data_IF_498791017660
#
_entry.id   IF_498791017660
#
_cell.length_a   1.000
_cell.length_b   1.000
_cell.length_c   1.000
_cell.angle_alpha   90.00
_cell.angle_beta   90.00
_cell.angle_gamma   90.00
#
_symmetry.space_group_name_H-M   'P 1'
#
loop_
_entity.id
_entity.type
_entity.pdbx_description
1 polymer ?
#
# COMPACT_ATOMS: atom_id res chain seq x y z
N UNK A 1 -26.96 -15.03 23.25
CA UNK A 1 -25.52 -15.97 23.07
C UNK A 1 -24.36 -15.43 22.45
N UNK A 2 -24.70 -13.58 22.64
CA UNK A 2 -23.28 -12.80 21.84
C UNK A 2 -21.75 -12.24 22.86
N UNK A 3 -22.36 -12.76 23.87
CA UNK A 3 -21.26 -12.07 25.26
C UNK A 3 -20.07 -12.95 25.00
N UNK A 4 -19.61 -14.06 24.25
CA UNK A 4 -18.95 -14.96 24.38
C UNK A 4 -17.64 -14.52 23.05
N UNK A 5 -18.58 -14.38 21.84
CA UNK A 5 -18.02 -13.60 21.06
C UNK A 5 -17.54 -12.30 21.08
N UNK A 6 -18.36 -11.58 21.51
CA UNK A 6 -17.00 -10.11 22.02
C UNK A 6 -16.14 -10.10 22.35
N UNK A 7 -15.60 -11.07 23.72
CA UNK A 7 -14.78 -11.37 24.11
C UNK A 7 -13.59 -12.71 23.52
N UNK A 8 -14.12 -13.37 22.57
CA UNK A 8 -13.09 -14.41 21.40
C UNK A 8 -12.15 -12.79 20.34
N UNK A 9 -12.63 -11.79 20.14
CA UNK A 9 -12.37 -11.02 18.97
C UNK A 9 -10.85 -10.57 20.15
N UNK A 10 -11.13 -9.97 21.40
CA UNK A 10 -9.81 -9.56 22.07
C UNK A 10 -8.74 -10.44 22.01
N UNK A 11 -9.06 -11.94 22.54
CA UNK A 11 -8.63 -12.93 22.89
C UNK A 11 -7.37 -13.39 21.55
N UNK A 12 -8.41 -12.94 20.69
CA UNK A 12 -7.91 -13.51 19.45
C UNK A 12 -6.59 -12.29 18.86
N UNK A 13 -7.22 -11.08 19.01
CA UNK A 13 -6.12 -9.75 19.29
C UNK A 13 -4.48 -10.29 19.57
N UNK A 14 -5.07 -10.02 21.65
CA UNK A 14 -4.01 -10.96 21.78
C UNK A 14 -3.19 -11.81 21.77
N UNK A 15 -3.67 -13.00 21.67
CA UNK A 15 -2.64 -14.28 20.74
C UNK A 15 -2.01 -13.52 19.38
N UNK A 16 -2.34 -12.91 18.23
CA UNK A 16 -1.65 -12.50 17.31
C UNK A 16 -1.16 -11.39 17.93
N UNK A 17 -0.83 -10.69 18.82
CA UNK A 17 -0.08 -9.81 19.86
C UNK A 17 1.24 -10.57 19.68
N UNK A 18 0.66 -11.39 20.72
CA UNK A 18 2.04 -12.68 21.41
C UNK A 18 2.78 -13.23 20.15
N UNK A 19 1.96 -13.91 19.82
CA UNK A 19 2.69 -14.23 18.74
C UNK A 19 3.53 -13.66 17.42
N UNK A 20 2.87 -12.12 17.38
CA UNK A 20 4.10 -11.28 16.91
C UNK A 20 5.30 -11.00 17.57
N UNK A 21 5.21 -10.44 18.81
CA UNK A 21 5.99 -10.69 19.41
C UNK A 21 7.25 -11.77 19.72
N UNK A 22 6.57 -12.76 19.82
CA UNK A 22 7.42 -14.11 19.60
C UNK A 22 8.34 -14.40 18.77
N UNK A 23 7.83 -14.12 17.69
CA UNK A 23 8.06 -14.00 16.12
C UNK A 23 9.41 -13.32 15.93
N UNK A 24 8.95 -12.06 16.18
CA UNK A 24 9.96 -10.88 15.87
C UNK A 24 10.94 -10.80 17.17
N UNK A 25 10.84 -11.87 18.61
CA UNK A 25 11.77 -11.75 19.34
C UNK A 25 12.66 -13.36 18.99
N UNK A 26 12.17 -13.61 18.57
CA UNK A 26 12.95 -15.16 17.84
C UNK A 26 14.21 -14.56 16.76
N UNK A 27 13.19 -13.67 15.76
CA UNK A 27 14.48 -13.42 14.34
C UNK A 27 15.34 -12.15 14.94
N UNK A 28 14.58 -11.46 16.15
CA UNK A 28 15.61 -10.01 16.45
C UNK A 28 16.75 -10.57 17.50
N UNK A 29 17.23 -12.08 17.57
CA UNK A 29 17.94 -12.59 18.90
C UNK A 29 19.25 -12.23 18.87
N UNK A 30 19.90 -11.65 17.44
CA UNK A 30 21.14 -11.04 17.35
C UNK A 30 21.43 -9.83 17.75
N UNK A 31 22.62 -9.36 18.93
CA UNK A 31 22.91 -8.04 19.57
C UNK A 31 23.61 -7.60 18.18
N UNK A 32 23.41 -7.68 16.83
CA UNK A 32 23.91 -6.87 15.91
C UNK A 32 22.65 -6.62 15.32
N UNK A 33 21.68 -6.94 15.55
CA UNK A 33 20.15 -6.06 14.57
C UNK A 33 19.57 -4.66 14.90
N UNK A 34 19.90 -4.24 16.27
CA UNK A 34 20.07 -2.54 16.70
C UNK A 34 20.65 -1.86 15.96
N UNK A 35 21.97 -2.01 15.87
CA UNK A 35 23.02 -1.04 15.51
C UNK A 35 22.97 -1.15 13.84
N UNK A 36 22.86 -2.64 13.17
CA UNK A 36 22.59 -2.42 12.04
C UNK A 36 21.49 -2.14 11.36
N UNK A 37 20.32 -1.85 11.72
CA UNK A 37 18.92 -1.38 11.56
C UNK A 37 18.96 0.57 11.55
N UNK A 38 20.25 0.71 12.68
CA UNK A 38 20.49 2.33 12.43
C UNK A 38 21.39 2.33 11.49
N UNK A 39 22.11 2.15 11.03
CA UNK A 39 23.32 2.18 9.88
C UNK A 39 22.57 1.72 8.55
N UNK A 40 21.98 0.87 8.54
CA UNK A 40 20.58 0.94 7.42
C UNK A 40 19.75 2.19 7.29
N UNK A 41 18.82 2.51 8.07
CA UNK A 41 18.53 3.83 8.08
C UNK A 41 19.01 5.20 7.67
N UNK A 42 20.47 4.75 8.51
CA UNK A 42 21.63 6.21 7.54
C UNK A 42 22.14 5.88 6.41
N UNK A 43 21.93 4.80 5.79
CA UNK A 43 22.38 4.85 4.49
C UNK A 43 21.49 4.90 3.25
N UNK A 44 19.97 5.07 4.01
CA UNK A 44 19.21 5.31 2.74
C UNK A 44 19.46 7.15 2.93
N UNK A 45 19.08 6.73 0.96
CA UNK A 45 19.59 8.55 0.37
C UNK A 45 18.60 9.16 0.78
N UNK A 46 18.88 10.73 0.69
CA UNK A 46 17.71 11.82 0.93
C UNK A 46 16.97 11.76 -0.52
N UNK A 47 17.41 11.24 -1.84
CA UNK A 47 16.33 10.75 -2.27
C UNK A 47 15.09 9.93 -2.63
N UNK A 48 15.96 8.64 -1.89
CA UNK A 48 15.43 7.78 -1.50
C UNK A 48 13.52 8.07 -0.92
N UNK A 49 14.18 8.71 0.50
CA UNK A 49 13.19 9.58 1.02
C UNK A 49 12.00 10.37 0.65
N UNK A 50 12.85 11.22 0.13
CA UNK A 50 12.07 11.87 -1.15
C UNK A 50 10.70 11.15 -1.68
N UNK A 51 11.38 10.17 -2.20
CA UNK A 51 10.34 9.29 -3.09
C UNK A 51 9.71 8.66 -2.27
N UNK A 52 9.93 8.11 -1.37
CA UNK A 52 8.67 7.30 0.09
C UNK A 52 7.82 8.50 0.21
N UNK A 53 8.45 10.00 0.41
CA UNK A 53 6.81 10.80 1.09
C UNK A 53 6.36 10.94 -0.31
N UNK A 54 6.35 11.13 -1.84
CA UNK A 54 6.07 11.52 -3.02
C UNK A 54 5.35 10.30 -2.98
N UNK A 55 5.06 8.82 -2.68
CA UNK A 55 4.65 7.57 -2.67
C UNK A 55 3.75 7.68 -1.30
N UNK A 56 4.07 7.82 -0.18
CA UNK A 56 3.21 8.18 0.65
C UNK A 56 1.67 9.00 0.14
N UNK A 57 2.14 10.35 -0.14
CA UNK A 57 1.35 11.34 -0.67
C UNK A 57 0.49 10.74 -1.85
N UNK A 58 0.85 9.77 -2.74
CA UNK A 58 0.18 9.32 -3.95
C UNK A 58 -0.73 8.16 -3.42
N UNK A 59 -0.53 7.46 -1.91
CA UNK A 59 -1.70 6.57 -1.48
C UNK A 59 -2.74 6.93 -0.81
N UNK A 60 -2.02 7.88 0.20
CA UNK A 60 -3.11 8.93 0.52
C UNK A 60 -4.07 9.73 -0.07
N UNK A 61 -3.64 9.74 -1.21
CA UNK A 61 -4.59 10.44 -2.81
C UNK A 61 -5.68 9.64 -2.59
N UNK A 62 -5.03 8.46 -3.36
CA UNK A 62 -5.93 7.41 -3.70
C UNK A 62 -7.00 7.35 -2.58
N UNK A 63 -6.64 7.26 -1.38
CA UNK A 63 -7.28 7.00 -0.50
C UNK A 63 -8.54 7.78 0.12
N UNK A 64 -7.90 9.27 -0.41
CA UNK A 64 -9.38 10.47 -0.31
C UNK A 64 -9.66 9.68 -1.65
N UNK A 65 -9.58 9.65 -2.81
CA UNK A 65 -10.36 9.35 -4.06
C UNK A 65 -11.46 8.55 -3.75
N UNK A 66 -10.95 7.32 -3.15
CA UNK A 66 -11.75 5.94 -2.91
C UNK A 66 -12.81 6.89 -2.12
N UNK A 67 -13.02 7.69 -1.24
CA UNK A 67 -14.01 8.32 -0.23
C UNK A 67 -15.03 8.73 -1.56
N UNK A 68 -14.45 9.63 -2.20
CA UNK A 68 -14.86 10.29 -3.19
C UNK A 68 -15.44 9.57 -4.33
N UNK A 69 -15.71 8.14 -4.24
CA UNK A 69 -16.21 7.79 -5.06
C UNK A 69 -17.30 6.95 -4.80
N UNK A 70 -16.96 6.74 -3.51
CA UNK A 70 -18.13 6.38 -2.85
C UNK A 70 -19.36 7.33 -2.83
N UNK A 71 -18.84 8.58 -2.33
CA UNK A 71 -19.94 9.98 -2.07
C UNK A 71 -20.73 10.32 -3.30
N UNK A 72 -20.02 10.39 -4.55
CA UNK A 72 -20.41 10.03 -5.95
C UNK A 72 -21.44 9.25 -6.38
N UNK A 73 -21.32 7.97 -5.64
CA UNK A 73 -22.07 6.39 -5.91
C UNK A 73 -23.37 6.78 -4.91
N UNK A 74 -23.15 7.22 -3.68
CA UNK A 74 -24.25 7.85 -3.24
C UNK A 74 -24.88 9.16 -3.86
N UNK A 75 -24.68 9.56 -5.22
CA UNK A 75 -25.24 10.81 -5.34
C UNK A 75 -24.91 11.93 -4.94
N UNK A 76 -23.72 12.54 -3.63
CA UNK A 76 -23.60 13.21 -2.57
C UNK A 76 -22.43 13.67 -3.50
N UNK A 77 -22.48 15.19 -4.38
CA UNK A 77 -21.07 15.64 -4.84
C UNK A 77 -20.63 16.63 -4.33
N UNK A 78 -21.37 17.57 -3.43
CA UNK A 78 -21.74 19.10 -2.79
C UNK A 78 -20.64 18.93 -1.82
N UNK A 79 -19.93 18.12 -0.62
CA UNK A 79 -18.98 18.04 -0.36
C UNK A 79 -17.62 18.64 -0.84
N UNK A 80 -16.92 19.52 -0.26
CA UNK A 80 -16.10 19.72 -0.85
C UNK A 80 -14.23 19.03 -0.78
N UNK A 81 -13.28 18.42 -2.15
CA UNK A 81 -12.41 17.28 -2.20
C UNK A 81 -11.26 17.64 -0.93
N UNK A 82 -11.00 18.94 -0.30
CA UNK A 82 -10.25 19.04 0.73
C UNK A 82 -11.09 18.76 1.76
N UNK A 83 -11.94 18.40 2.30
CA UNK A 83 -12.72 17.93 3.49
C UNK A 83 -12.70 16.44 3.52
N UNK A 84 -12.92 15.96 2.27
CA UNK A 84 -12.59 14.78 1.90
C UNK A 84 -11.38 13.91 2.06
N UNK A 85 -10.24 14.79 2.00
CA UNK A 85 -9.42 14.92 2.11
C UNK A 85 -8.67 14.46 3.47
N UNK A 86 -8.68 15.40 4.18
CA UNK A 86 -8.42 15.61 5.42
C UNK A 86 -9.59 15.02 6.22
N UNK A 87 -9.98 13.87 5.80
CA UNK A 87 -11.28 13.21 6.26
C UNK A 87 -10.47 11.76 6.57
N UNK A 88 -10.56 11.37 4.94
CA UNK A 88 -9.36 10.36 4.69
C UNK A 88 -8.33 10.25 5.33
N UNK A 89 -7.36 10.83 5.08
CA UNK A 89 -6.54 11.16 5.70
C UNK A 89 -6.12 10.99 7.02
N UNK A 90 -6.92 11.34 7.96
CA UNK A 90 -7.38 11.69 9.66
C UNK A 90 -7.77 9.61 9.65
N UNK A 91 -8.85 9.69 9.24
CA UNK A 91 -9.14 8.51 9.28
C UNK A 91 -8.33 7.01 8.98
N UNK A 92 -7.51 6.92 7.88
CA UNK A 92 -7.02 6.01 7.23
C UNK A 92 -5.25 6.15 8.83
N UNK A 93 -4.72 7.48 8.75
CA UNK A 93 -3.84 7.79 9.74
C UNK A 93 -3.88 6.54 11.13
N UNK A 94 -5.30 6.97 11.43
CA UNK A 94 -5.35 6.10 12.71
C UNK A 94 -5.75 4.84 12.55
N UNK A 95 -6.27 4.27 11.48
CA UNK A 95 -7.13 2.83 11.57
C UNK A 95 -5.36 2.16 10.70
N UNK A 96 -4.56 2.74 9.90
CA UNK A 96 -3.42 2.10 10.20
C UNK A 96 -2.36 2.25 11.42
N UNK A 97 -2.53 2.73 12.40
CA UNK A 97 -1.62 2.53 13.81
C UNK A 97 -2.51 1.87 14.62
N UNK A 98 -3.64 1.61 14.90
CA UNK A 98 -4.37 1.30 16.21
C UNK A 98 -4.74 -0.24 15.92
N UNK A 99 -5.07 -1.11 14.69
CA UNK A 99 -4.96 -2.21 14.06
C UNK A 99 -6.42 -2.82 14.07
N UNK A 100 -7.44 -2.23 14.78
CA UNK A 100 -8.79 -1.86 14.75
C UNK A 100 -9.42 -1.23 13.50
N UNK A 101 -8.68 -1.39 12.67
CA UNK A 101 -8.57 -0.34 11.11
C UNK A 101 -9.90 -0.16 10.72
N UNK A 102 -10.95 -0.97 10.74
CA UNK A 102 -12.48 -1.06 9.76
C UNK A 102 -13.11 0.14 10.94
N UNK A 103 -12.85 -0.25 12.22
CA UNK A 103 -14.31 0.44 12.88
C UNK A 103 -13.40 1.39 13.59
N UNK A 104 -12.45 1.94 14.02
CA UNK A 104 -11.83 3.29 14.17
C UNK A 104 -11.91 3.97 12.98
N UNK A 105 -11.90 3.72 11.70
CA UNK A 105 -11.94 4.53 10.90
C UNK A 105 -13.39 4.64 10.47
N UNK A 106 -14.55 3.65 10.24
CA UNK A 106 -15.71 4.33 10.40
C UNK A 106 -16.22 5.06 11.24
N UNK A 107 -16.24 5.13 12.66
CA UNK A 107 -16.24 6.20 13.69
C UNK A 107 -15.77 7.60 13.17
N UNK A 108 -14.65 7.79 12.51
CA UNK A 108 -14.03 8.61 11.97
C UNK A 108 -14.51 9.54 11.06
N UNK A 109 -15.02 8.33 10.04
CA UNK A 109 -16.37 8.80 8.80
C UNK A 109 -17.68 9.12 9.58
N UNK A 110 -17.79 8.53 10.40
CA UNK A 110 -19.42 8.68 11.15
C UNK A 110 -19.20 9.98 11.90
N UNK A 111 -18.30 10.11 12.33
CA UNK A 111 -18.24 11.51 13.09
C UNK A 111 -18.06 12.89 12.16
N UNK A 112 -17.30 12.86 10.97
CA UNK A 112 -16.90 14.02 9.99
C UNK A 112 -18.10 13.76 9.29
N UNK A 113 -18.53 12.62 8.52
CA UNK A 113 -19.96 13.21 7.43
C UNK A 113 -21.06 13.43 8.37
N UNK A 114 -21.27 12.75 9.42
CA UNK A 114 -22.29 13.41 9.86
C UNK A 114 -22.60 14.92 10.11
N UNK A 115 -21.58 15.77 10.12
CA UNK A 115 -21.51 17.04 10.40
C UNK A 115 -21.73 17.68 8.95
N UNK A 116 -21.93 17.06 7.91
CA UNK A 116 -22.19 17.44 6.38
C UNK A 116 -23.33 16.89 6.01
N UNK A 117 -24.24 16.38 7.23
CA UNK A 117 -25.36 16.03 6.94
C UNK A 117 -25.68 14.57 6.79
N UNK A 118 -24.64 13.65 6.47
CA UNK A 118 -24.69 12.20 5.92
C UNK A 118 -25.41 11.41 7.41
N UNK A 119 -26.50 10.69 6.71
CA UNK A 119 -27.01 9.87 7.38
C UNK A 119 -26.29 8.24 8.17
N UNK A 120 -26.54 7.63 8.99
CA UNK A 120 -26.02 6.30 9.52
C UNK A 120 -25.57 5.71 8.44
N UNK A 121 -26.76 5.50 7.65
CA UNK A 121 -26.93 4.30 6.11
C UNK A 121 -25.98 4.71 5.41
N UNK A 122 -26.31 6.15 4.92
CA UNK A 122 -25.35 6.49 3.66
C UNK A 122 -23.85 6.16 4.55
N UNK A 123 -23.44 6.55 5.49
CA UNK A 123 -21.72 6.14 5.96
C UNK A 123 -21.82 4.78 5.90
N UNK A 124 -22.55 4.09 6.39
CA UNK A 124 -22.12 2.24 6.30
C UNK A 124 -21.67 2.03 5.08
N UNK A 125 -22.39 2.63 3.37
CA UNK A 125 -22.66 2.31 2.51
C UNK A 125 -21.28 3.10 2.46
N UNK A 126 -20.60 4.13 2.31
CA UNK A 126 -19.67 4.72 1.81
C UNK A 126 -18.33 3.71 2.53
N UNK A 127 -18.79 3.37 3.70
CA UNK A 127 -17.68 2.25 4.44
C UNK A 127 -17.77 0.85 3.79
N UNK A 128 -18.44 0.71 3.43
CA UNK A 128 -18.62 -0.60 2.71
C UNK A 128 -18.27 -0.63 1.57
N UNK A 129 -18.46 0.28 0.46
CA UNK A 129 -17.86 1.43 -1.07
C UNK A 129 -16.16 0.82 -1.02
N UNK A 130 -15.92 1.63 0.17
CA UNK A 130 -14.10 2.01 0.32
C UNK A 130 -13.89 0.57 0.46
N UNK A 131 -14.47 -0.49 1.59
CA UNK A 131 -13.82 -1.87 1.76
C UNK A 131 -13.90 -2.45 0.76
N UNK A 132 -15.00 -2.87 -0.30
CA UNK A 132 -14.90 -3.30 -1.72
C UNK A 132 -13.26 -2.69 -2.74
N UNK A 133 -13.60 -1.59 -2.44
CA UNK A 133 -12.80 -0.70 -3.27
C UNK A 133 -11.19 -1.08 -3.03
N UNK A 134 -10.69 -1.59 -1.59
CA UNK A 134 -9.63 -1.98 -1.61
C UNK A 134 -9.55 -3.63 -1.67
N UNK A 135 -10.34 -4.39 -1.21
CA UNK A 135 -10.53 -5.59 -1.22
C UNK A 135 -10.16 -5.70 -2.70
N UNK A 136 -11.06 -5.29 -4.25
CA UNK A 136 -11.21 -5.40 -5.21
C UNK A 136 -9.46 -5.14 -6.55
N UNK A 137 -8.88 -4.22 -5.47
CA UNK A 137 -7.11 -3.48 -5.45
C UNK A 137 -6.46 -4.69 -5.25
N UNK A 138 -6.90 -5.42 -4.07
CA UNK A 138 -5.79 -6.50 -3.51
C UNK A 138 -5.67 -7.44 -4.45
N UNK A 139 -6.98 -8.18 -4.73
CA UNK A 139 -7.28 -9.49 -5.75
C UNK A 139 -6.85 -9.25 -7.12
N UNK A 140 -7.22 -7.33 -7.52
CA UNK A 140 -6.21 -7.13 -8.98
C UNK A 140 -4.76 -7.49 -8.50
N UNK A 141 -4.16 -6.75 -8.32
CA UNK A 141 -2.52 -6.75 -8.04
C UNK A 141 -1.91 -8.35 -7.68
N UNK A 142 -2.71 -8.76 -6.07
CA UNK A 142 -2.47 -10.11 -5.92
C UNK A 142 -2.74 -11.27 -7.32
N UNK A 143 -3.64 -11.31 -7.82
CA UNK A 143 -3.60 -11.99 -9.21
C UNK A 143 -3.17 -11.69 -9.73
N UNK A 144 -2.34 -10.76 -10.53
CA UNK A 144 -1.50 -10.25 -11.33
C UNK A 144 -0.18 -11.04 -10.83
N UNK A 145 0.08 -10.63 -9.60
CA UNK A 145 1.46 -11.04 -9.22
C UNK A 145 1.68 -12.43 -9.50
N UNK A 146 0.78 -13.28 -8.72
CA UNK A 146 0.47 -14.93 -9.02
C UNK A 146 0.30 -15.40 -10.10
N UNK A 147 -0.06 -14.96 -11.14
CA UNK A 147 -0.31 -15.00 -12.44
C UNK A 147 0.94 -14.47 -13.37
N UNK A 148 1.51 -13.90 -13.19
CA UNK A 148 3.22 -13.91 -13.78
C UNK A 148 4.22 -13.76 -13.16
N UNK A 149 4.31 -14.01 -11.72
CA UNK A 149 5.81 -14.31 -10.75
C UNK A 149 5.19 -15.27 -9.57
N UNK A 150 4.16 -16.32 -10.63
CA UNK A 150 4.60 -17.36 -9.12
C UNK A 150 5.29 -18.32 -8.64
N UNK A 151 6.47 -18.11 -8.76
CA UNK A 151 7.36 -18.29 -8.07
C UNK A 151 8.02 -16.98 -6.92
N UNK A 152 7.18 -16.37 -6.46
CA UNK A 152 7.49 -15.03 -5.23
C UNK A 152 6.88 -15.96 -4.57
N UNK A 153 5.48 -17.13 -4.86
CA UNK A 153 5.31 -17.57 -3.24
C UNK A 153 6.27 -18.87 -3.20
N UNK A 154 7.00 -19.22 -3.65
CA UNK A 154 7.97 -20.28 -3.02
C UNK A 154 9.02 -19.56 -2.14
N UNK A 155 8.62 -18.24 -2.06
CA UNK A 155 9.58 -17.83 -0.76
C UNK A 155 8.99 -18.29 0.37
N UNK A 156 7.42 -18.50 0.49
CA UNK A 156 7.06 -18.86 1.52
C UNK A 156 7.01 -20.45 1.73
N UNK A 157 7.81 -21.20 1.19
CA UNK A 157 8.21 -22.36 1.10
C UNK A 157 8.74 -22.76 2.57
N UNK A 158 8.51 -23.64 3.43
CA UNK A 158 8.49 -24.14 4.77
C UNK A 158 7.33 -23.30 6.06
N UNK A 159 7.17 -22.09 5.59
CA UNK A 159 6.24 -21.41 6.34
C UNK A 159 4.39 -21.76 6.02
N UNK A 160 4.15 -22.21 4.63
CA UNK A 160 2.56 -22.87 4.18
C UNK A 160 2.48 -24.17 3.57
N UNK A 161 2.16 -25.08 4.09
CA UNK A 161 1.71 -26.33 3.50
C UNK A 161 2.78 -26.20 2.03
N UNK A 162 2.91 -27.51 1.72
CA UNK A 162 3.80 -27.38 0.22
C UNK A 162 2.67 -27.27 -0.68
N UNK A 163 1.79 -27.98 -0.86
CA UNK A 163 0.71 -27.98 -1.73
C UNK A 163 0.26 -26.19 -1.94
N UNK A 164 0.26 -25.17 -1.39
CA UNK A 164 -0.03 -23.72 -1.37
C UNK A 164 1.39 -23.19 -1.97
N UNK A 165 2.42 -23.58 -1.72
CA UNK A 165 3.52 -22.77 -2.54
C UNK A 165 3.81 -23.70 -3.82
N UNK A 166 2.85 -24.19 -4.27
CA UNK A 166 3.14 -24.97 -5.46
C UNK A 166 2.82 -23.90 -6.63
N UNK A 167 3.92 -23.78 -7.75
CA UNK A 167 3.63 -22.77 -8.79
C UNK A 167 2.39 -22.62 -9.73
N UNK A 168 1.94 -23.84 -9.93
CA UNK A 168 0.55 -24.31 -10.64
C UNK A 168 -0.99 -23.96 -9.25
N UNK A 169 -0.47 -24.35 -7.93
CA UNK A 169 -1.30 -23.83 -7.27
C UNK A 169 -1.43 -22.04 -6.91
N UNK A 170 -0.57 -21.90 -7.32
CA UNK A 170 -0.23 -20.29 -6.99
C UNK A 170 -0.69 -19.46 -8.59
N UNK A 171 -0.60 -20.08 -9.96
CA UNK A 171 -1.46 -19.66 -10.60
C UNK A 171 -2.66 -19.81 -10.60
N UNK A 172 -2.86 -20.97 -10.30
CA UNK A 172 -4.56 -21.34 -10.44
C UNK A 172 -5.55 -20.22 -9.21
N UNK A 173 -4.59 -20.01 -8.32
CA UNK A 173 -5.40 -19.34 -7.24
C UNK A 173 -5.43 -17.52 -7.92
N UNK A 174 -4.79 -17.23 -8.84
CA UNK A 174 -4.67 -15.59 -8.98
C UNK A 174 -5.23 -16.14 -10.06
N UNK A 175 -5.24 -16.99 -10.91
CA UNK A 175 -6.51 -16.96 -12.26
C UNK A 175 -7.69 -16.77 -11.18
N UNK A 176 -8.15 -17.47 -10.52
CA UNK A 176 -9.16 -17.11 -9.33
C UNK A 176 -9.66 -15.97 -9.26
N UNK A 177 -8.54 -15.39 -8.35
CA UNK A 177 -9.13 -14.15 -8.13
C UNK A 177 -9.15 -12.68 -9.38
N UNK A 178 -8.43 -13.12 -10.27
CA UNK A 178 -9.04 -12.52 -11.37
C UNK A 178 -10.07 -12.49 -12.54
N UNK A 179 -10.18 -14.16 -12.08
CA UNK A 179 -11.44 -14.33 -12.67
C UNK A 179 -12.54 -13.09 -11.56
N UNK A 180 -12.84 -13.78 -10.42
CA UNK A 180 -13.29 -12.43 -9.37
C UNK A 180 -13.29 -11.18 -9.76
N UNK A 181 -12.25 -10.83 -10.03
CA UNK A 181 -12.16 -9.19 -10.16
C UNK A 181 -13.11 -9.15 -11.55
N UNK A 182 -12.54 -9.92 -12.49
CA UNK A 182 -13.49 -9.51 -14.11
C UNK A 182 -14.96 -9.78 -13.75
N UNK A 183 -15.56 -11.13 -13.06
CA UNK A 183 -16.86 -11.09 -12.64
C UNK A 183 -17.62 -10.16 -12.17
N UNK A 184 -16.78 -9.30 -11.16
CA UNK A 184 -17.21 -7.89 -10.35
C UNK A 184 -17.58 -6.99 -11.85
N UNK A 185 -16.39 -6.21 -12.54
CA UNK A 185 -17.08 -5.60 -13.51
C UNK A 185 -17.35 -5.53 -14.57
N UNK A 186 -17.65 -7.07 -15.02
CA UNK A 186 -18.98 -7.75 -16.14
C UNK A 186 -20.24 -7.45 -15.46
N UNK A 187 -20.21 -7.79 -14.51
CA UNK A 187 -21.28 -7.33 -13.56
C UNK A 187 -21.90 -6.10 -12.78
N UNK A 188 -20.99 -5.06 -13.07
CA UNK A 188 -20.80 -3.82 -12.76
C UNK A 188 -21.46 -3.17 -14.96
N UNK A 189 -20.92 -3.47 -15.43
CA UNK A 189 -21.20 -3.58 -16.89
C UNK A 189 -22.55 -3.66 -17.18
N UNK A 190 -22.81 -5.29 -17.43
CA UNK A 190 -24.49 -5.44 -17.53
C UNK A 190 -25.73 -5.36 -16.47
N UNK A 191 -24.97 -4.32 -15.42
CA UNK A 191 -26.13 -3.79 -14.20
C UNK A 191 -27.00 -4.84 -14.34
N UNK A 192 -26.15 -5.80 -13.79
CA UNK A 192 -27.17 -7.03 -12.78
C UNK A 192 -27.69 -6.58 -11.62
N UNK A 193 -29.00 -7.62 -11.48
CA UNK A 193 -29.67 -7.31 -10.17
C UNK A 193 -28.85 -7.45 -8.87
N UNK A 194 -29.23 -6.75 -7.95
CA UNK A 194 -28.51 -6.83 -6.65
C UNK A 194 -27.81 -7.90 -6.54
N UNK A 195 -26.94 -8.68 -6.01
CA UNK A 195 -26.96 -10.26 -5.30
C UNK A 195 -26.81 -10.38 -4.10
N UNK A 196 -27.98 -11.07 -3.55
CA UNK A 196 -28.51 -11.08 -2.30
C UNK A 196 -27.79 -12.80 -1.29
N UNK A 197 -26.82 -12.42 -0.48
CA UNK A 197 -26.63 -13.47 0.08
C UNK A 197 -26.65 -13.69 1.73
N UNK A 198 -27.68 -13.99 1.87
CA UNK A 198 -28.09 -14.68 3.33
C UNK A 198 -27.46 -13.21 4.80
N UNK A 199 -27.97 -11.85 3.82
CA UNK A 199 -27.54 -10.99 4.85
C UNK A 199 -26.75 -9.96 4.40
N UNK A 200 -25.97 -10.04 2.99
CA UNK A 200 -25.05 -9.37 2.41
C UNK A 200 -25.75 -9.01 1.22
N UNK A 201 -25.77 -7.97 0.90
CA UNK A 201 -26.40 -7.55 -0.30
C UNK A 201 -25.38 -6.29 -1.34
N UNK A 202 -24.88 -7.22 -2.17
CA UNK A 202 -23.99 -6.47 -3.14
C UNK A 202 -25.09 -5.64 -3.93
N UNK A 203 -24.66 -4.41 -4.41
CA UNK A 203 -25.32 -3.42 -5.11
C UNK A 203 -24.03 -3.28 -6.21
N UNK A 204 -23.79 -3.43 -7.58
CA UNK A 204 -23.51 -3.22 -8.26
C UNK A 204 -23.01 -1.87 -8.41
N UNK A 205 -22.11 -1.49 -8.61
CA UNK A 205 -21.73 0.03 -8.96
C UNK A 205 -21.75 0.52 -10.30
N UNK A 206 -22.10 1.58 -10.84
CA UNK A 206 -22.26 2.30 -11.99
C UNK A 206 -20.70 1.98 -12.75
N UNK A 207 -20.68 1.61 -13.86
CA UNK A 207 -19.80 1.25 -14.50
C UNK A 207 -18.43 2.49 -14.65
N UNK A 208 -18.47 3.95 -14.26
CA UNK A 208 -18.24 4.61 -14.15
C UNK A 208 -17.21 4.80 -13.03
N UNK A 209 -17.89 4.15 -11.92
CA UNK A 209 -17.39 3.73 -10.64
C UNK A 209 -16.51 2.80 -10.38
N UNK A 210 -16.99 1.66 -10.97
CA UNK A 210 -15.90 0.45 -11.32
C UNK A 210 -14.84 0.85 -11.53
N UNK A 211 -15.05 1.68 -12.40
CA UNK A 211 -13.97 2.19 -13.94
C UNK A 211 -13.02 2.66 -12.71
N UNK A 212 -13.39 3.79 -12.01
CA UNK A 212 -13.06 4.40 -11.20
C UNK A 212 -11.97 3.42 -10.38
N UNK A 213 -12.84 3.05 -9.45
CA UNK A 213 -11.99 1.43 -8.66
C UNK A 213 -10.91 0.83 -8.95
N UNK A 214 -11.02 -0.12 -10.58
CA UNK A 214 -9.77 -0.18 -10.85
C UNK A 214 -8.66 0.56 -11.31
N UNK A 215 -8.84 1.69 -11.12
CA UNK A 215 -7.35 2.77 -11.27
C UNK A 215 -6.71 2.79 -10.19
N UNK A 216 -7.66 3.58 -8.73
CA UNK A 216 -7.54 4.23 -7.71
C UNK A 216 -6.90 3.24 -6.88
N UNK A 217 -7.40 2.02 -7.27
CA UNK A 217 -7.49 0.85 -5.96
C UNK A 217 -5.85 0.76 -6.09
N UNK A 218 -5.80 0.04 -7.61
CA UNK A 218 -3.53 -0.66 -7.67
C UNK A 218 -3.17 0.55 -7.53
N UNK A 219 -3.40 1.82 -7.20
CA UNK A 219 -2.58 3.08 -7.04
C UNK A 219 -2.32 3.23 -5.79
N UNK A 220 -3.37 2.75 -5.23
CA UNK A 220 -3.15 2.73 -3.24
C UNK A 220 -1.83 1.93 -3.02
N UNK A 221 -2.28 0.90 -3.35
CA UNK A 221 -0.97 -0.51 -2.93
C UNK A 221 0.19 -0.26 -3.84
N UNK A 222 -0.14 0.31 -4.85
CA UNK A 222 1.59 1.02 -5.82
C UNK A 222 2.21 1.72 -4.81
N UNK A 223 1.37 2.79 -4.41
CA UNK A 223 2.10 3.83 -3.51
C UNK A 223 2.42 3.23 -2.48
N UNK A 224 1.58 2.47 -1.87
CA UNK A 224 2.46 2.01 0.14
C UNK A 224 3.41 0.73 -0.40
N UNK A 225 3.24 -0.09 -1.22
CA UNK A 225 4.44 -0.89 -1.67
C UNK A 225 5.76 -0.22 -1.98
N UNK A 226 5.25 0.67 -3.06
CA UNK A 226 6.75 2.05 -3.12
C UNK A 226 7.27 2.54 -2.16
N UNK A 227 6.87 2.79 -1.20
CA UNK A 227 7.42 2.86 0.37
C UNK A 227 8.41 2.25 0.77
N UNK A 228 7.68 1.09 0.85
CA UNK A 228 9.12 -0.27 1.16
C UNK A 228 9.76 -0.22 0.22
N UNK A 229 9.60 -0.12 -0.97
CA UNK A 229 10.44 -0.42 -2.32
C UNK A 229 11.69 0.56 -1.65
N UNK A 230 11.23 1.96 -1.82
CA UNK A 230 12.46 3.10 -1.81
C UNK A 230 13.23 2.57 -0.67
N UNK A 231 12.30 2.38 0.92
CA UNK A 231 12.85 2.22 1.65
C UNK A 231 14.15 1.39 2.09
N UNK A 232 13.97 -0.20 1.26
CA UNK A 232 14.84 -0.48 1.46
C UNK A 232 16.36 -0.77 0.41
N UNK A 233 17.59 -0.61 0.89
CA UNK A 233 18.34 -0.79 0.53
C UNK A 233 18.73 -1.23 -1.37
N UNK A 234 19.33 -1.19 -2.04
CA UNK A 234 19.59 -2.01 -3.27
C UNK A 234 19.99 -3.32 -3.40
N UNK A 235 20.58 -3.27 -2.01
CA UNK A 235 21.36 -4.71 -2.04
C UNK A 235 20.41 -5.69 -1.04
N UNK A 236 19.85 -6.82 -1.60
CA UNK A 236 18.91 -7.65 -1.33
C UNK A 236 17.07 -7.34 -1.71
N UNK A 237 16.82 -6.15 -2.45
CA UNK A 237 15.70 -5.68 -2.62
C UNK A 237 15.05 -6.85 -3.68
N UNK A 238 14.98 -7.91 -2.82
CA UNK A 238 14.60 -9.03 -3.59
C UNK A 238 12.94 -8.67 -3.63
N UNK A 239 12.34 -8.69 -2.56
CA UNK A 239 10.70 -8.72 -2.19
C UNK A 239 10.11 -8.11 -3.20
N UNK A 240 10.28 -7.27 -4.25
CA UNK A 240 9.67 -6.53 -5.51
C UNK A 240 9.96 -7.27 -6.84
N UNK A 241 9.06 -7.26 -7.74
CA UNK A 241 8.65 -7.65 -8.84
C UNK A 241 10.28 -7.23 -9.95
N UNK A 242 10.74 -8.41 -10.74
CA UNK A 242 11.68 -8.01 -11.60
C UNK A 242 11.55 -6.76 -12.83
N UNK A 243 10.70 -6.66 -12.87
CA UNK A 243 10.42 -4.70 -13.57
C UNK A 243 10.41 -3.93 -13.03
N UNK A 244 10.26 -3.47 -11.81
CA UNK A 244 9.93 -2.82 -10.60
C UNK A 244 11.74 -2.39 -10.24
N UNK A 245 12.42 -3.55 -10.47
CA UNK A 245 13.81 -3.38 -10.45
C UNK A 245 15.13 -2.60 -11.30
N UNK A 246 14.21 -3.04 -12.64
CA UNK A 246 15.12 -2.68 -13.30
C UNK A 246 14.86 -1.14 -14.13
N UNK A 247 13.88 -0.75 -13.65
CA UNK A 247 13.04 0.25 -13.30
C UNK A 247 13.42 1.75 -12.46
N UNK A 248 13.65 1.43 -11.43
CA UNK A 248 14.48 1.59 -10.44
C UNK A 248 16.08 1.80 -10.84
N UNK A 249 16.48 1.05 -11.18
CA UNK A 249 18.30 1.40 -11.54
C UNK A 249 18.43 2.41 -12.83
N UNK A 250 17.13 2.32 -13.04
CA UNK A 250 17.44 3.44 -14.61
C UNK A 250 17.22 4.86 -14.26
N UNK A 251 16.54 5.05 -12.99
CA UNK A 251 15.97 6.06 -12.08
C UNK A 251 16.85 6.70 -11.08
N UNK A 252 17.41 5.54 -10.35
CA UNK A 252 18.74 5.80 -9.60
C UNK A 252 20.29 5.91 -10.44
N UNK A 253 20.41 5.68 -11.63
CA UNK A 253 21.46 5.66 -12.64
C UNK A 253 21.24 7.10 -13.39
N UNK A 254 19.97 7.45 -13.12
CA UNK A 254 19.52 9.23 -13.89
C UNK A 254 19.90 9.96 -12.88
N UNK A 255 19.77 9.85 -11.64
CA UNK A 255 19.74 10.97 -10.59
C UNK A 255 21.16 10.58 -10.52
N UNK A 256 22.07 10.33 -10.26
CA UNK A 256 23.06 9.85 -10.08
C UNK A 256 24.38 10.56 -11.13
N UNK A 257 23.74 10.65 -12.81
CA UNK A 257 24.40 11.58 -13.92
C UNK A 257 23.86 12.96 -13.33
N UNK A 258 22.46 12.94 -12.79
CA UNK A 258 22.21 14.70 -12.45
C UNK A 258 22.71 15.39 -11.44
N UNK A 259 23.21 14.53 -10.41
CA UNK A 259 23.75 14.92 -9.09
C UNK A 259 25.51 15.52 -9.79
N UNK A 260 25.93 14.41 -10.32
CA UNK A 260 27.75 14.87 -10.83
C UNK A 260 27.17 15.64 -11.79
N UNK A 261 26.27 16.10 -12.47
CA UNK A 261 25.98 17.22 -13.28
C UNK A 261 26.23 18.48 -12.39
N UNK A 262 24.70 18.58 -11.71
CA UNK A 262 25.29 19.75 -10.66
C UNK A 262 26.03 20.18 -9.76
N UNK A 263 27.16 19.25 -9.42
CA UNK A 263 27.90 18.84 -8.79
C UNK A 263 29.46 19.35 -9.74
N UNK A 264 29.35 19.04 -11.12
CA UNK A 264 30.13 19.65 -11.97
C UNK A 264 30.08 20.98 -12.74
N UNK A 265 28.81 21.46 -12.58
CA UNK A 265 28.64 23.05 -12.99
C UNK A 265 29.00 23.83 -11.51
N UNK A 266 28.67 23.99 -10.34
CA UNK A 266 29.23 23.84 -8.85
C UNK A 266 30.94 24.29 -9.43
N UNK A 267 31.48 23.24 -9.79
CA UNK A 267 33.57 22.94 -9.88
C UNK A 267 34.14 23.63 -11.07
N UNK A 268 32.66 24.45 -12.11
CA UNK A 268 33.67 25.46 -12.78
C UNK A 268 33.05 26.37 -12.84
N UNK A 269 32.85 27.36 -11.58
CA UNK A 269 32.97 28.53 -11.16
C UNK A 269 33.97 28.80 -9.88
N UNK A 270 34.83 28.53 -10.37
CA UNK A 270 36.10 28.84 -9.47
C UNK A 270 37.73 28.61 -10.28
N UNK A 271 37.92 29.30 -11.22
CA UNK A 271 39.17 30.04 -11.56
C UNK A 271 38.92 31.46 -10.68
N UNK A 272 39.79 31.81 -9.68
CA UNK A 272 40.95 31.19 -9.61
C UNK A 272 41.16 32.08 -8.03
N UNK A 273 41.18 30.69 -7.10
CA UNK A 273 41.74 31.32 -5.83
C UNK A 273 41.19 29.67 -4.86
N UNK A 274 42.05 29.95 -3.94
CA UNK A 274 41.00 28.66 -2.83
C UNK A 274 41.44 27.00 -3.14
N UNK A 275 43.00 26.99 -3.51
CA UNK A 275 43.06 25.52 -2.91
C UNK A 275 43.57 25.34 -1.35
N UNK A 276 42.65 24.32 -0.76
CA UNK A 276 42.88 24.33 0.63
C UNK A 276 41.12 23.62 0.59
N UNK A 277 41.75 22.24 1.50
CA UNK A 277 40.59 21.49 2.31
C UNK A 277 38.93 21.43 2.03
N UNK A 278 39.57 20.36 1.17
CA UNK A 278 38.06 18.85 1.61
C UNK A 278 38.65 17.70 1.31
N UNK A 279 39.07 17.19 2.66
CA UNK A 279 39.68 16.30 2.67
C UNK A 279 38.50 15.32 3.18
N UNK A 280 38.17 14.21 2.78
CA UNK A 280 37.10 13.24 3.22
C UNK A 280 35.65 13.64 2.79
N UNK A 281 35.33 12.93 1.38
CA UNK A 281 33.89 12.53 0.83
C UNK A 281 33.93 11.02 0.94
N UNK A 282 32.80 10.00 1.38
CA UNK A 282 33.43 8.95 1.03
C UNK A 282 32.89 8.44 0.19
N UNK A 283 34.12 7.46 -0.27
CA UNK A 283 34.12 6.76 -1.96
C UNK A 283 32.87 6.73 -2.45
N UNK A 284 32.49 6.93 -3.33
CA UNK A 284 31.79 5.93 -3.88
C UNK A 284 31.86 5.04 -4.82
N UNK A 285 31.69 3.98 -4.03
CA UNK A 285 32.51 2.46 -4.64
C UNK A 285 31.78 2.02 -6.12
N UNK A 286 33.20 2.04 -7.23
CA UNK A 286 32.94 1.77 -8.26
C UNK A 286 32.56 0.13 -8.59
N UNK A 287 31.27 -0.28 -8.57
CA UNK A 287 30.86 -0.91 -9.39
C UNK A 287 29.33 -0.95 -9.88
N UNK A 288 29.69 -0.46 -11.35
CA UNK A 288 28.21 -0.52 -12.04
C UNK A 288 27.96 -1.81 -11.94
#
# INVERSE_FOLDING_TARGET
MTRRLDFLWPVVGLIAVVVSIWLLSRDFRGEAVASEVWQALWAISAWDYLLCIVSALVAYLALALYDRIALSHLGIDDIPFSFVALCSFTTYALSHTIGFSVLSGAMVRYRAYSTRGLTAAQIAVLVAITSITFALGTLLIGGIVLVFEPQELRRLAGMLPDFLTNETMAHLVGAALLALVIAYGTGSVLRLKPFELKGFRLEYPRPAIALAQFIVAPLELMGAAAIIYFALPAVGNRAFPSSWRSSSARLRRRWCRMRRAASASSSSCSSTRCRARISRAPSCSRRC
#
